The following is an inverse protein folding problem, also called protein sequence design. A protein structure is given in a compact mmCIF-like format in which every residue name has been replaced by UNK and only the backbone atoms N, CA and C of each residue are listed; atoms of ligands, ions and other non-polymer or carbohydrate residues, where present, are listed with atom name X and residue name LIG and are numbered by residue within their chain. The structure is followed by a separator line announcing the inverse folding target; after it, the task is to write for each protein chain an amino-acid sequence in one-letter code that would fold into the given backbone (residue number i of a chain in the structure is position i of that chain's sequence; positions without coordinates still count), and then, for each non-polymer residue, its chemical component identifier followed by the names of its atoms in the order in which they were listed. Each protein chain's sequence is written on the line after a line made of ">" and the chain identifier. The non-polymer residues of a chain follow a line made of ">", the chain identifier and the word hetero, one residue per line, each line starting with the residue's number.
data_IF_486220335530
#
_entry.id   IF_486220335530
#
_cell.length_a   1.000
_cell.length_b   1.000
_cell.length_c   1.000
_cell.angle_alpha   90.00
_cell.angle_beta   90.00
_cell.angle_gamma   90.00
#
_symmetry.space_group_name_H-M   'P 1'
#
loop_
_entity.id
_entity.type
_entity.pdbx_description
1 polymer ?
#
# COMPACT_ATOMS: atom_id res chain seq x y z
N UNK A 1 -3.60 -7.40 -25.18
CA UNK A 1 -1.90 -7.11 -24.30
C UNK A 1 -1.91 -8.26 -23.25
N UNK A 2 -0.90 -9.17 -23.51
CA UNK A 2 -0.64 -10.36 -22.62
C UNK A 2 0.68 -9.14 -21.99
N UNK A 3 0.28 -9.36 -20.72
CA UNK A 3 1.81 -9.14 -19.64
C UNK A 3 2.43 -10.21 -19.11
N UNK A 4 3.70 -9.84 -19.29
CA UNK A 4 4.72 -10.59 -19.23
C UNK A 4 4.94 -11.17 -17.48
N UNK A 5 4.18 -10.94 -16.54
CA UNK A 5 4.44 -11.01 -15.22
C UNK A 5 3.03 -10.85 -14.56
N UNK A 6 1.96 -11.27 -14.51
CA UNK A 6 0.43 -11.62 -13.51
C UNK A 6 1.16 -10.82 -12.45
N UNK A 7 0.05 -10.03 -11.18
CA UNK A 7 0.63 -9.49 -10.26
C UNK A 7 0.19 -10.19 -9.21
N UNK A 8 1.11 -10.83 -7.88
CA UNK A 8 0.32 -11.25 -6.82
C UNK A 8 -0.04 -9.98 -5.94
N UNK A 9 -1.52 -10.08 -5.92
CA UNK A 9 -1.67 -8.72 -4.87
C UNK A 9 -1.65 -9.24 -3.12
N UNK A 10 -2.05 -8.72 -2.35
CA UNK A 10 -1.81 -8.91 -1.05
C UNK A 10 -3.03 -7.22 -1.07
N UNK A 11 -4.57 -7.55 -0.04
CA UNK A 11 -4.86 -7.05 0.15
C UNK A 11 -5.42 -7.26 1.28
N UNK A 12 -4.61 -6.77 2.40
CA UNK A 12 -4.80 -6.33 4.30
C UNK A 12 -5.54 -5.14 4.50
N UNK A 13 -6.76 -5.79 4.72
CA UNK A 13 -7.89 -4.70 5.24
C UNK A 13 -8.37 -4.50 6.90
N UNK A 14 -8.64 -3.78 7.45
CA UNK A 14 -9.22 -3.46 8.64
C UNK A 14 -10.81 -3.99 8.55
N UNK A 15 -11.04 -5.20 9.96
CA UNK A 15 -12.40 -5.60 9.78
C UNK A 15 -12.98 -5.07 11.35
N UNK A 16 -12.15 -3.76 11.73
CA UNK A 16 -12.56 -2.88 13.09
C UNK A 16 -12.79 -1.56 12.45
N UNK A 17 -12.86 -0.87 11.37
CA UNK A 17 -12.83 0.04 11.09
C UNK A 17 -14.40 -0.40 9.95
N UNK A 18 -15.67 0.17 10.52
CA UNK A 18 -16.94 -0.24 9.58
C UNK A 18 -16.91 0.96 8.55
N UNK A 19 -16.01 1.82 8.88
CA UNK A 19 -16.20 2.26 7.59
C UNK A 19 -15.46 2.63 6.37
N UNK A 20 -14.53 1.81 6.31
CA UNK A 20 -14.53 1.13 5.55
C UNK A 20 -14.88 0.16 4.57
N UNK A 21 -16.28 -0.52 4.68
CA UNK A 21 -17.11 -1.52 4.51
C UNK A 21 -17.68 -1.45 2.77
N UNK A 22 -18.10 0.33 2.63
CA UNK A 22 -18.10 0.43 1.10
C UNK A 22 -17.50 0.39 0.05
N UNK A 23 -16.29 0.81 0.30
CA UNK A 23 -15.30 0.76 -0.48
C UNK A 23 -14.67 -0.81 -0.51
N UNK A 24 -14.53 -0.95 0.13
CA UNK A 24 -14.23 -2.78 0.73
C UNK A 24 -14.53 -3.34 -0.38
N UNK A 25 -15.90 -3.31 -0.60
CA UNK A 25 -16.89 -3.91 -1.69
C UNK A 25 -16.60 -3.58 -3.19
N UNK A 26 -15.87 -2.11 -3.48
CA UNK A 26 -15.63 -1.71 -4.75
C UNK A 26 -14.30 -2.76 -4.89
N UNK A 27 -13.23 -2.43 -4.00
CA UNK A 27 -12.23 -3.19 -4.07
C UNK A 27 -12.02 -4.06 -4.14
N UNK A 28 -12.66 -5.23 -3.85
CA UNK A 28 -12.76 -6.37 -3.59
C UNK A 28 -13.33 -6.94 -5.37
N UNK A 29 -14.54 -6.33 -6.04
CA UNK A 29 -14.85 -6.74 -6.89
C UNK A 29 -14.36 -6.40 -7.97
N UNK A 30 -13.36 -5.05 -8.01
CA UNK A 30 -12.20 -4.84 -8.82
C UNK A 30 -11.26 -5.55 -8.93
N UNK A 31 -10.64 -6.47 -7.78
CA UNK A 31 -9.81 -7.30 -7.73
C UNK A 31 -10.38 -8.65 -8.61
N UNK A 32 -11.58 -8.85 -8.06
CA UNK A 32 -11.76 -9.98 -9.00
C UNK A 32 -12.19 -9.97 -10.13
N UNK A 33 -12.57 -8.67 -10.45
CA UNK A 33 -12.22 -8.55 -12.04
C UNK A 33 -11.19 -8.83 -13.03
N UNK A 34 -10.01 -8.11 -12.47
CA UNK A 34 -9.01 -7.58 -12.79
C UNK A 34 -8.17 -9.90 -12.71
N UNK A 35 -8.32 -10.26 -11.31
CA UNK A 35 -8.20 -11.83 -11.50
C UNK A 35 -8.68 -12.67 -12.34
N UNK A 36 -9.72 -12.48 -12.69
CA UNK A 36 -10.23 -13.41 -13.98
C UNK A 36 -9.79 -12.99 -14.93
N UNK A 37 -9.33 -11.35 -15.23
CA UNK A 37 -8.75 -10.68 -16.31
C UNK A 37 -7.37 -11.31 -16.94
N UNK A 38 -6.98 -12.08 -15.72
CA UNK A 38 -5.26 -12.29 -15.50
C UNK A 38 -4.40 -11.26 -15.48
N UNK A 39 -4.61 -10.09 -15.25
CA UNK A 39 -3.77 -9.33 -14.90
C UNK A 39 -3.34 -9.48 -12.98
N UNK A 40 -3.98 -10.80 -12.84
CA UNK A 40 -3.53 -10.67 -10.73
C UNK A 40 -3.80 -12.33 -11.22
N UNK A 41 -2.56 -12.51 -10.58
CA UNK A 41 -1.82 -14.15 -10.54
C UNK A 41 -2.58 -14.96 -9.40
N UNK A 42 -2.11 -14.33 -8.20
CA UNK A 42 -2.69 -14.79 -6.97
C UNK A 42 -3.47 -13.18 -6.45
N UNK A 43 -4.26 -13.78 -5.62
CA UNK A 43 -4.83 -12.55 -4.93
C UNK A 43 -5.05 -13.20 -3.17
N UNK A 44 -4.18 -12.59 -2.07
CA UNK A 44 -4.17 -12.74 -0.94
C UNK A 44 -5.16 -11.76 0.06
N UNK A 45 -6.58 -12.08 0.33
CA UNK A 45 -7.08 -11.14 1.27
C UNK A 45 -6.69 -11.15 2.45
N UNK A 46 -6.55 -10.41 3.02
CA UNK A 46 -5.47 -10.70 4.52
C UNK A 46 -6.48 -9.99 5.45
N UNK A 47 -7.78 -10.21 6.59
CA UNK A 47 -8.37 -9.32 7.16
C UNK A 47 -7.50 -9.30 8.31
N UNK A 48 -7.40 -8.25 8.89
CA UNK A 48 -7.01 -7.73 10.10
C UNK A 48 -7.93 -7.28 11.85
N UNK A 49 -8.28 -7.18 12.52
CA UNK A 49 -8.72 -7.15 13.54
C UNK A 49 -8.20 -6.22 14.82
N UNK A 50 -6.96 -7.26 14.97
CA UNK A 50 -6.09 -6.58 16.17
C UNK A 50 -4.47 -6.41 15.60
N UNK A 51 -3.83 -5.70 16.33
CA UNK A 51 -2.29 -5.83 15.93
C UNK A 51 -1.10 -6.50 15.88
N UNK A 52 -1.45 -8.10 16.66
CA UNK A 52 -0.97 -9.40 16.38
C UNK A 52 -1.58 -9.65 14.75
N UNK A 53 -2.66 -9.60 14.53
CA UNK A 53 -3.10 -9.80 13.13
C UNK A 53 -2.30 -9.26 11.68
N UNK A 54 -2.20 -8.18 12.05
CA UNK A 54 -1.40 -7.13 11.35
C UNK A 54 0.14 -7.39 11.37
N UNK A 55 1.19 -7.48 12.57
CA UNK A 55 1.97 -8.30 12.42
C UNK A 55 2.29 -9.08 11.79
N UNK A 56 1.30 -10.62 11.91
CA UNK A 56 1.45 -11.49 10.96
C UNK A 56 0.94 -11.07 9.43
N UNK A 57 0.41 -9.90 8.80
CA UNK A 57 0.24 -9.69 7.74
C UNK A 57 1.40 -9.25 7.12
N UNK A 58 1.69 -8.36 8.06
CA UNK A 58 3.46 -7.34 7.56
C UNK A 58 4.60 -8.41 7.44
N UNK A 59 4.66 -9.79 8.49
CA UNK A 59 5.50 -10.23 8.36
C UNK A 59 5.68 -11.54 7.52
N UNK A 60 4.40 -11.50 6.47
CA UNK A 60 4.20 -12.21 5.31
C UNK A 60 4.32 -12.21 3.91
N UNK A 61 4.72 -10.49 3.97
CA UNK A 61 4.82 -10.12 2.37
C UNK A 61 5.73 -10.64 1.92
N UNK A 62 5.28 -11.15 0.51
CA UNK A 62 6.32 -11.70 -0.63
C UNK A 62 7.09 -10.62 -1.30
N UNK A 63 7.98 -11.41 -2.24
CA UNK A 63 8.45 -10.71 -3.28
C UNK A 63 7.77 -10.44 -4.50
N UNK A 64 7.80 -9.08 -5.30
CA UNK A 64 7.45 -8.40 -6.11
C UNK A 64 5.75 -7.78 -6.33
N UNK A 65 5.79 -8.27 -4.69
CA UNK A 65 3.87 -8.27 -4.47
C UNK A 65 3.35 -6.40 -4.72
N UNK A 66 2.34 -6.68 -5.25
CA UNK A 66 1.47 -5.03 -5.17
C UNK A 66 0.49 -5.29 -3.26
N UNK A 67 1.21 -4.80 -2.64
CA UNK A 67 0.55 -4.38 -1.78
C UNK A 67 -1.08 -3.51 -1.31
N UNK A 68 -1.73 -3.53 -1.04
CA UNK A 68 -3.15 -2.68 -0.48
C UNK A 68 -3.33 -2.58 0.58
N UNK A 69 -3.16 -2.05 1.86
CA UNK A 69 -3.05 -1.24 3.07
C UNK A 69 -3.88 -0.94 3.38
N UNK A 70 -5.56 -1.23 3.81
CA UNK A 70 -6.69 -0.50 4.53
C UNK A 70 -6.29 -0.16 5.69
N UNK A 71 -5.24 0.29 6.74
CA UNK A 71 -5.18 0.29 7.70
C UNK A 71 -4.66 1.98 7.61
N UNK A 72 -5.25 2.39 9.26
CA UNK A 72 -4.84 3.86 9.67
C UNK A 72 -3.29 3.82 9.88
N UNK A 73 -2.74 5.48 9.71
CA UNK A 73 -1.18 5.46 10.31
C UNK A 73 -1.23 6.36 10.78
N UNK A 74 -0.67 6.89 12.02
CA UNK A 74 0.00 7.70 13.25
C UNK A 74 1.18 8.05 12.89
N UNK A 75 2.02 9.41 13.37
CA UNK A 75 3.44 9.22 13.88
C UNK A 75 3.43 10.26 15.06
N UNK A 76 4.47 9.80 15.72
CA UNK A 76 4.78 10.31 16.78
C UNK A 76 6.29 9.91 16.64
N UNK A 77 6.41 10.53 18.23
CA UNK A 77 8.02 10.53 18.88
C UNK A 77 8.49 9.03 18.43
N UNK A 78 7.92 8.21 18.61
CA UNK A 78 8.70 6.54 18.32
C UNK A 78 8.78 6.52 16.70
N UNK A 79 7.97 7.58 16.20
CA UNK A 79 7.97 6.99 14.48
C UNK A 79 6.84 6.76 13.90
N UNK A 80 6.69 5.83 12.55
CA UNK A 80 5.42 5.78 12.17
C UNK A 80 4.68 4.27 12.73
N UNK A 81 3.42 4.36 12.35
CA UNK A 81 2.86 3.46 12.82
C UNK A 81 1.39 3.20 11.95
N UNK A 82 1.59 1.72 12.30
CA UNK A 82 -0.38 1.04 11.32
C UNK A 82 -0.87 0.45 12.03
N UNK A 83 -2.21 0.88 12.11
CA UNK A 83 -3.39 0.12 12.93
C UNK A 83 -4.68 -0.10 12.22
N UNK A 84 -5.32 -1.09 12.68
CA UNK A 84 -6.32 -1.56 12.06
C UNK A 84 -7.95 -0.75 12.48
N UNK A 85 -7.37 0.35 12.81
CA UNK A 85 -8.47 1.44 13.48
C UNK A 85 -8.11 2.67 13.99
N UNK A 86 -8.84 3.76 13.95
CA UNK A 86 -7.67 4.91 14.85
C UNK A 86 -8.11 4.53 16.61
N UNK A 87 -8.71 4.18 17.01
CA UNK A 87 -8.66 4.02 18.62
C UNK A 87 -8.76 2.68 18.96
N UNK A 88 -7.58 1.69 17.77
CA UNK A 88 -7.01 0.58 18.20
C UNK A 88 -5.44 0.46 18.49
N UNK A 89 -5.15 -0.51 18.77
CA UNK A 89 -3.97 -0.52 18.90
C UNK A 89 -2.65 -0.68 17.09
N UNK A 90 -2.22 0.30 17.72
CA UNK A 90 -0.71 0.95 16.12
C UNK A 90 0.57 -0.71 16.57
N UNK A 91 1.13 -0.80 15.17
CA UNK A 91 2.16 -1.58 14.89
C UNK A 91 3.06 -0.12 14.69
N UNK A 92 4.72 -0.26 15.43
CA UNK A 92 5.56 0.25 15.31
C UNK A 92 6.57 0.19 14.06
N UNK A 93 6.23 0.82 12.79
CA UNK A 93 6.93 0.03 11.47
C UNK A 93 8.64 0.19 11.84
N UNK A 94 9.28 0.84 12.80
CA UNK A 94 10.52 0.95 13.20
C UNK A 94 10.64 -0.16 14.22
N UNK A 95 9.78 -0.99 14.53
CA UNK A 95 10.04 -2.12 15.69
C UNK A 95 10.20 -3.44 14.47
N UNK A 96 9.70 -3.50 12.89
CA UNK A 96 9.89 -4.76 12.65
C UNK A 96 10.85 -4.75 11.49
N UNK A 97 11.63 -5.99 11.51
CA UNK A 97 12.89 -6.04 11.03
C UNK A 97 12.84 -5.29 9.62
N UNK A 98 14.64 -4.58 9.75
CA UNK A 98 14.94 -4.33 8.33
C UNK A 98 14.63 -4.90 7.54
N UNK A 99 14.84 -4.15 5.75
CA UNK A 99 14.88 -4.69 4.53
C UNK A 99 14.19 -6.46 4.70
N UNK A 100 13.24 -6.85 5.56
CA UNK A 100 12.27 -8.44 5.87
C UNK A 100 11.23 -7.60 4.25
N UNK A 101 10.91 -6.28 3.62
CA UNK A 101 9.94 -6.77 2.54
C UNK A 101 10.89 -6.43 1.32
N UNK A 102 10.03 -7.06 0.34
CA UNK A 102 10.88 -6.82 -0.89
C UNK A 102 9.07 -6.60 -1.74
N UNK A 103 8.38 -5.90 -1.39
CA UNK A 103 7.39 -5.67 -2.36
C UNK A 103 7.58 -4.26 -3.52
N UNK A 104 7.43 -4.81 -4.79
CA UNK A 104 7.44 -3.75 -5.93
C UNK A 104 6.18 -2.68 -5.63
N UNK A 105 5.08 -2.73 -4.93
CA UNK A 105 4.04 -1.58 -5.06
C UNK A 105 3.58 -1.36 -3.83
N UNK A 106 3.03 -0.43 -2.78
CA UNK A 106 2.74 -0.33 -1.76
C UNK A 106 1.50 0.73 -1.67
N UNK A 107 -0.05 0.54 -1.79
CA UNK A 107 -0.75 1.35 -1.64
C UNK A 107 -1.52 1.60 -0.23
N UNK A 108 -1.08 2.40 0.69
CA UNK A 108 -1.77 2.67 1.73
C UNK A 108 -2.97 3.65 1.62
N UNK A 109 -3.90 3.44 2.47
CA UNK A 109 -5.20 3.93 1.92
C UNK A 109 -6.26 5.26 2.72
N UNK A 110 -6.19 4.73 3.85
CA UNK A 110 -6.02 5.85 4.70
C UNK A 110 -5.34 6.98 5.05
N UNK A 111 -5.56 7.61 6.42
CA UNK A 111 -4.46 8.66 6.49
C UNK A 111 -3.16 7.98 7.32
N UNK A 112 -2.18 8.47 6.78
CA UNK A 112 -0.99 7.66 7.91
C UNK A 112 0.47 9.36 8.34
N UNK A 113 -0.33 10.66 8.34
CA UNK A 113 0.23 11.32 9.14
C UNK A 113 1.53 12.17 7.83
N UNK A 114 2.96 12.47 9.08
CA UNK A 114 3.94 12.91 8.52
C UNK A 114 4.89 11.94 7.21
N UNK A 115 4.57 12.28 6.34
CA UNK A 115 5.28 11.77 4.67
C UNK A 115 6.32 11.66 5.04
N UNK A 116 7.54 12.26 5.80
CA UNK A 116 9.20 11.95 5.74
C UNK A 116 9.24 10.79 6.72
N UNK A 117 8.31 10.74 7.65
CA UNK A 117 8.85 9.65 8.57
C UNK A 117 8.38 8.34 7.76
N UNK A 118 7.32 8.45 7.35
CA UNK A 118 6.66 6.96 6.70
C UNK A 118 7.48 6.77 5.46
N UNK A 119 8.03 7.54 4.72
CA UNK A 119 8.89 7.44 4.02
C UNK A 119 10.52 6.85 4.18
N UNK A 120 10.65 6.79 5.28
CA UNK A 120 12.07 6.59 6.17
C UNK A 120 11.71 5.11 6.50
N UNK A 121 10.71 4.94 7.33
CA UNK A 121 10.31 3.79 7.86
C UNK A 121 10.39 2.37 6.84
N UNK A 122 9.61 2.82 5.35
CA UNK A 122 8.91 2.37 4.75
C UNK A 122 10.81 2.01 3.84
N UNK A 123 11.57 2.85 3.40
CA UNK A 123 12.40 2.82 2.74
C UNK A 123 13.39 1.48 3.66
N UNK A 124 13.66 1.37 4.94
CA UNK A 124 14.44 0.85 5.70
C UNK A 124 13.73 -0.69 5.50
N UNK A 125 12.43 -0.80 5.44
CA UNK A 125 11.82 -2.46 5.72
C UNK A 125 12.02 -2.76 4.45
N UNK A 126 11.83 -2.03 3.37
CA UNK A 126 11.82 -2.58 2.06
C UNK A 126 13.44 -2.66 1.66
N UNK A 127 13.63 -4.38 1.05
CA UNK A 127 14.95 -4.54 0.69
C UNK A 127 15.53 -3.99 -0.49
N UNK A 128 14.59 -3.63 -1.51
CA UNK A 128 14.82 -2.89 -2.38
C UNK A 128 14.04 -1.60 -3.24
N UNK A 129 14.03 -0.82 -4.15
CA UNK A 129 12.87 0.62 -4.13
C UNK A 129 11.37 -0.46 -4.39
N UNK A 130 10.61 0.63 -3.86
CA UNK A 130 9.30 0.35 -4.33
C UNK A 130 8.12 1.48 -4.74
N UNK A 131 6.97 1.41 -5.48
CA UNK A 131 6.18 2.22 -5.55
C UNK A 131 5.63 2.36 -4.73
N UNK A 132 4.94 3.88 -4.07
CA UNK A 132 4.32 3.93 -3.15
C UNK A 132 3.18 5.48 -3.41
N UNK A 133 2.25 4.87 -3.04
CA UNK A 133 0.78 5.77 -3.13
C UNK A 133 0.46 5.67 -2.08
N UNK A 134 0.11 6.93 -1.58
CA UNK A 134 -0.52 7.34 0.10
C UNK A 134 -1.26 8.84 -0.23
N UNK A 135 -2.49 8.93 0.32
CA UNK A 135 -3.33 10.32 1.24
C UNK A 135 -2.60 10.67 2.93
N UNK A 136 -1.56 11.45 2.46
CA UNK A 136 -0.56 12.30 3.65
C UNK A 136 -1.99 13.43 4.79
N UNK A 137 -3.10 13.62 4.31
CA UNK A 137 -4.49 14.05 4.88
C UNK A 137 -5.45 13.51 5.43
N UNK A 138 -6.27 13.82 5.96
CA UNK A 138 -7.53 13.14 6.73
C UNK A 138 -8.36 12.69 5.46
N UNK A 139 -8.09 11.41 5.55
CA UNK A 139 -8.93 10.61 4.32
C UNK A 139 -10.43 11.02 4.09
N UNK A 140 -10.92 11.62 2.98
CA UNK A 140 -13.14 11.54 3.37
C UNK A 140 -13.08 10.01 3.55
N UNK A 141 -13.98 10.03 4.07
CA UNK A 141 -14.76 8.81 4.68
C UNK A 141 -15.35 8.64 2.81
N UNK A 142 -15.42 7.50 2.06
CA UNK A 142 -15.96 7.22 1.07
C UNK A 142 -15.08 7.57 0.02
N UNK A 143 -13.71 7.80 0.18
CA UNK A 143 -12.89 8.04 -1.50
C UNK A 143 -12.51 6.89 -1.84
N UNK A 144 -12.96 6.58 -2.62
CA UNK A 144 -12.77 5.33 -3.78
C UNK A 144 -11.51 5.48 -4.80
N UNK A 145 -10.66 7.15 -4.68
CA UNK A 145 -8.74 7.25 -5.41
C UNK A 145 -8.52 5.74 -5.45
N UNK A 146 -8.23 5.06 -4.50
CA UNK A 146 -7.31 3.98 -4.10
C UNK A 146 -7.95 2.65 -5.18
N UNK A 147 -8.78 2.65 -5.20
CA UNK A 147 -9.51 1.57 -6.68
C UNK A 147 -8.80 1.67 -8.06
N UNK A 148 -9.32 3.27 -8.19
CA UNK A 148 -8.61 4.13 -9.18
C UNK A 148 -7.22 3.72 -9.46
N UNK A 149 -5.80 4.07 -8.26
CA UNK A 149 -4.75 4.19 -8.32
C UNK A 149 -4.04 2.45 -8.91
N UNK A 150 -5.21 1.68 -7.94
CA UNK A 150 -4.54 0.10 -8.23
C UNK A 150 -5.08 -0.45 -9.59
N UNK A 151 -5.85 -0.01 -9.74
CA UNK A 151 -6.75 -0.13 -11.21
C UNK A 151 -5.72 0.20 -12.63
N UNK A 152 -4.83 1.45 -12.21
CA UNK A 152 -4.05 1.87 -13.47
C UNK A 152 -3.03 1.33 -13.02
N UNK A 153 -2.64 0.90 -12.16
CA UNK A 153 -1.55 -0.21 -11.91
C UNK A 153 -1.20 -1.09 -12.65
N UNK A 154 -2.24 -1.95 -12.33
CA UNK A 154 -2.79 -3.39 -12.99
C UNK A 154 -2.18 -3.03 -14.30
N UNK A 155 -2.76 -2.29 -14.89
CA UNK A 155 -3.36 -2.04 -16.04
C UNK A 155 -2.16 -1.62 -17.15
N UNK A 156 -1.67 -0.61 -16.51
CA UNK A 156 0.37 -0.08 -16.84
C UNK A 156 1.61 -0.43 -16.81
N UNK A 157 1.61 -1.69 -15.42
CA UNK A 157 2.58 -2.16 -15.01
C UNK A 157 2.84 -3.37 -15.00
N UNK A 158 3.89 -4.19 -14.91
CA UNK A 158 4.00 -5.40 -14.53
C UNK A 158 4.15 -5.90 -13.26
N UNK A 159 4.38 -7.18 -12.41
CA UNK A 159 4.94 -7.46 -11.50
C UNK A 159 6.35 -7.24 -11.47
N UNK A 160 7.29 -6.44 -9.92
CA UNK A 160 8.38 -6.51 -10.22
C UNK A 160 8.95 -5.15 -10.88
N UNK A 161 8.19 -4.39 -11.96
CA UNK A 161 8.82 -3.02 -12.16
C UNK A 161 8.46 -2.13 -11.17
N UNK A 162 9.14 -1.60 -10.56
CA UNK A 162 8.82 -0.91 -9.89
C UNK A 162 8.87 1.12 -10.20
N UNK A 163 9.72 0.80 -11.16
CA UNK A 163 9.52 1.93 -12.25
C UNK A 163 8.43 1.91 -12.45
N UNK A 164 8.07 1.18 -13.60
CA UNK A 164 6.42 1.12 -14.24
C UNK A 164 5.46 1.49 -12.81
N UNK A 165 5.13 1.17 -12.13
CA UNK A 165 4.48 1.16 -11.12
C UNK A 165 4.65 2.49 -10.69
N UNK A 166 5.63 2.89 -10.67
CA UNK A 166 5.57 4.24 -9.92
C UNK A 166 5.31 5.13 -11.34
N UNK A 167 5.30 5.41 -12.60
CA UNK A 167 4.66 5.97 -13.99
C UNK A 167 3.16 5.54 -13.76
N UNK A 168 2.85 4.29 -13.32
CA UNK A 168 1.36 3.95 -13.63
C UNK A 168 0.40 4.60 -12.55
N UNK A 169 1.01 4.82 -11.11
CA UNK A 169 0.40 5.75 -10.21
C UNK A 169 0.36 7.04 -11.00
N UNK A 170 1.23 7.39 -10.86
CA UNK A 170 1.09 9.16 -11.34
C UNK A 170 0.12 9.40 -12.55
N UNK A 171 -0.06 8.50 -13.22
CA UNK A 171 -0.64 8.31 -14.40
C UNK A 171 -2.54 8.39 -13.69
N UNK A 172 -2.19 7.23 -12.96
CA UNK A 172 -3.63 7.48 -12.27
C UNK A 172 -3.70 8.08 -11.63
N UNK A 173 -2.98 8.50 -10.69
CA UNK A 173 -3.44 10.30 -9.94
C UNK A 173 -3.72 11.43 -10.55
N UNK A 174 -2.90 11.50 -11.91
CA UNK A 174 -3.51 12.62 -12.48
C UNK A 174 -4.96 12.53 -13.18
N UNK A 175 -5.25 11.26 -13.83
CA UNK A 175 -6.40 11.31 -14.30
C UNK A 175 -7.35 11.30 -13.27
N UNK A 176 -7.25 11.16 -11.94
CA UNK A 176 -8.40 10.64 -10.88
C UNK A 176 -8.63 12.32 -10.17
N UNK A 177 -7.67 13.46 -10.53
CA UNK A 177 -7.53 14.92 -10.11
C UNK A 177 -8.57 15.78 -10.28
N UNK A 178 -10.44 15.21 -10.96
CA UNK A 178 -10.97 16.03 -11.42
C UNK A 178 -12.17 16.11 -10.16
N UNK A 179 -11.86 15.59 -8.73
CA UNK A 179 -12.28 16.24 -7.93
C UNK A 179 -11.78 16.48 -6.00
N UNK A 180 -10.92 15.02 -5.78
CA UNK A 180 -10.33 15.06 -4.50
C UNK A 180 -9.13 14.71 -4.37
N UNK A 181 -8.33 14.45 -5.22
CA UNK A 181 -6.89 13.49 -5.50
C UNK A 181 -5.97 14.66 -5.30
N UNK A 182 -6.16 15.70 -4.58
CA UNK A 182 -5.15 16.98 -4.13
C UNK A 182 -4.04 15.93 -3.40
N UNK A 183 -4.77 15.18 -2.48
CA UNK A 183 -4.02 14.95 -1.33
C UNK A 183 -2.81 12.70 -1.60
N UNK A 184 -3.33 12.53 -2.57
CA UNK A 184 -2.87 11.51 -3.00
C UNK A 184 -1.55 11.73 -3.87
N UNK A 185 -0.45 11.26 -3.12
CA UNK A 185 1.06 11.36 -3.70
C UNK A 185 1.58 10.39 -3.74
N UNK A 186 1.87 9.61 -5.00
CA UNK A 186 2.92 8.89 -5.79
C UNK A 186 4.01 9.33 -5.20
N UNK A 187 5.19 8.38 -5.10
CA UNK A 187 6.48 8.52 -4.54
C UNK A 187 7.08 7.02 -5.23
N UNK A 188 8.61 7.30 -5.31
CA UNK A 188 8.99 5.99 -5.59
C UNK A 188 10.31 6.07 -4.54
N UNK A 189 10.43 5.06 -3.23
CA UNK A 189 10.83 4.84 -2.53
C UNK A 189 12.24 3.93 -3.06
N UNK A 190 13.70 4.72 -2.68
CA UNK A 190 14.51 4.16 -2.73
C UNK A 190 14.54 3.31 -1.36
N UNK A 191 15.36 2.19 -1.28
CA UNK A 191 15.84 1.08 -0.42
C UNK A 191 16.62 2.19 0.54
N UNK A 192 17.05 2.14 1.58
CA UNK A 192 17.66 2.92 2.61
C UNK A 192 19.56 1.95 2.29
N UNK A 193 20.25 3.17 1.40
CA UNK A 193 21.50 2.97 1.29
C UNK A 193 22.33 2.82 2.67
N UNK A 194 22.98 1.60 2.94
CA UNK A 194 23.66 1.42 4.27
C UNK A 194 24.80 1.97 4.20
N UNK A 195 24.69 3.15 4.74
CA UNK A 195 26.18 4.04 4.90
C UNK A 195 27.10 2.82 5.68
N UNK A 196 27.52 1.87 5.58
CA UNK A 196 28.77 0.86 6.17
C UNK A 196 29.57 1.90 6.74
N UNK A 197 29.48 2.57 7.97
CA UNK A 197 30.44 2.88 8.82
C UNK A 197 31.72 1.92 9.37
N UNK A 198 32.64 2.11 8.07
CA UNK A 198 33.95 1.34 8.44
C UNK A 198 34.59 1.40 9.82
#
# INVERSE_FOLDING_TARGET
>A
MSYESPWTVRHIYSTADRGLRPYLGAMHGMLAHYRDAGLIGERLDVPVATASDLVSALSALGEDELVIADLHGAVDTDGAWLGPSSDGAFVLLDGLPARSWSVSALILTNCYGARAQFTGALARLNAKPAAVAGHFEVAAKGDTTPVGLVKGLLQHSDAGDEGGAFRALEVAGHNLRLSSAKAWVPELIKSADVVRVA
#
